data_IF_391128364632
#
_entry.id   IF_391128364632
#
_cell.length_a   1.000
_cell.length_b   1.000
_cell.length_c   1.000
_cell.angle_alpha   90.00
_cell.angle_beta   90.00
_cell.angle_gamma   90.00
#
_symmetry.space_group_name_H-M   'P 1'
#
loop_
_entity.id
_entity.type
_entity.pdbx_description
1 polymer ?
#
# COMPACT_ATOMS: atom_id res chain seq x y z
N UNK A 1 16.80 7.33 -36.79
CA UNK A 1 16.98 7.01 -37.93
C UNK A 1 18.07 7.69 -38.40
N UNK A 2 18.13 8.91 -38.41
CA UNK A 2 19.04 10.47 -38.90
C UNK A 2 20.24 9.89 -38.55
N UNK A 3 20.74 9.23 -37.14
CA UNK A 3 21.92 9.23 -36.98
C UNK A 3 22.35 7.81 -37.44
N UNK A 4 21.70 6.81 -37.88
CA UNK A 4 22.27 5.52 -37.94
C UNK A 4 22.26 5.69 -39.27
N UNK A 5 21.65 6.29 -39.95
CA UNK A 5 21.74 6.12 -41.99
C UNK A 5 21.08 4.68 -42.44
N UNK A 6 20.10 4.17 -41.64
CA UNK A 6 19.56 3.44 -42.62
C UNK A 6 18.10 3.64 -42.75
N UNK A 7 17.58 3.06 -44.28
CA UNK A 7 16.72 3.77 -45.33
C UNK A 7 15.38 2.43 -44.43
N UNK A 8 14.33 2.96 -45.14
CA UNK A 8 12.91 1.96 -44.48
C UNK A 8 13.16 0.54 -45.09
N UNK A 9 13.33 0.61 -46.58
CA UNK A 9 13.42 -0.51 -47.05
C UNK A 9 14.85 -1.55 -45.59
N UNK A 10 16.08 -1.31 -45.59
CA UNK A 10 16.75 -1.45 -44.42
C UNK A 10 16.27 -1.98 -43.82
N UNK A 11 15.27 -1.45 -42.63
CA UNK A 11 14.67 -1.82 -41.41
C UNK A 11 13.80 -2.54 -41.80
N UNK A 12 12.80 -3.03 -42.91
CA UNK A 12 11.60 -3.39 -43.15
C UNK A 12 12.18 -4.81 -43.43
N UNK A 13 13.62 -5.00 -43.97
CA UNK A 13 14.22 -6.08 -44.41
C UNK A 13 14.97 -7.06 -43.18
N UNK A 14 15.56 -6.32 -42.13
CA UNK A 14 15.83 -6.58 -40.87
C UNK A 14 14.90 -6.98 -40.03
N UNK A 15 14.05 -5.96 -40.13
CA UNK A 15 12.27 -6.77 -38.71
C UNK A 15 11.33 -7.82 -39.48
N UNK A 16 11.64 -8.18 -40.69
CA UNK A 16 10.58 -8.58 -41.77
C UNK A 16 9.38 -8.52 -42.13
N UNK A 17 9.23 -7.17 -41.99
CA UNK A 17 7.89 -5.87 -41.82
C UNK A 17 7.81 -5.49 -43.68
N UNK A 18 6.71 -5.04 -43.67
CA UNK A 18 6.56 -4.48 -45.29
C UNK A 18 6.91 -2.96 -44.52
N UNK A 19 7.58 -1.99 -45.78
CA UNK A 19 8.40 -0.87 -45.90
C UNK A 19 7.16 -0.01 -45.48
N UNK A 20 5.55 0.01 -45.95
CA UNK A 20 4.35 0.58 -45.50
C UNK A 20 4.49 0.53 -43.81
N UNK A 21 4.75 -0.57 -43.10
CA UNK A 21 4.75 -0.56 -42.31
C UNK A 21 5.80 0.29 -41.17
N UNK A 22 7.11 0.14 -41.45
CA UNK A 22 7.83 1.37 -41.66
C UNK A 22 7.58 2.66 -41.06
N UNK A 23 6.99 3.01 -42.76
CA UNK A 23 6.67 4.41 -42.76
C UNK A 23 5.48 4.76 -41.77
N UNK A 24 4.38 4.05 -41.67
CA UNK A 24 3.53 4.13 -40.90
C UNK A 24 4.01 4.29 -38.99
N UNK A 25 4.75 4.26 -38.84
CA UNK A 25 5.97 3.81 -37.57
C UNK A 25 6.39 5.79 -37.63
N UNK A 26 7.42 5.70 -38.74
CA UNK A 26 7.88 7.26 -38.55
C UNK A 26 6.73 8.12 -38.78
N UNK A 27 5.71 7.71 -39.45
CA UNK A 27 4.24 9.20 -38.94
C UNK A 27 3.56 8.62 -37.60
N UNK A 28 4.27 8.43 -36.88
CA UNK A 28 3.87 8.05 -35.51
C UNK A 28 2.98 7.01 -34.72
N UNK A 29 3.01 6.22 -35.66
CA UNK A 29 2.73 4.79 -35.05
C UNK A 29 3.00 4.08 -34.18
N UNK A 30 2.64 3.66 -33.03
CA UNK A 30 3.67 3.14 -32.15
C UNK A 30 3.45 1.55 -32.83
N UNK A 31 5.25 0.84 -33.32
CA UNK A 31 5.17 -0.48 -33.00
C UNK A 31 4.31 -1.16 -31.98
N UNK A 32 4.13 -2.69 -32.19
CA UNK A 32 4.53 -3.60 -31.13
C UNK A 32 5.47 -3.77 -30.34
N UNK A 33 5.17 -4.69 -28.95
CA UNK A 33 6.34 -4.52 -28.21
C UNK A 33 7.74 -5.17 -28.95
N UNK A 34 7.47 -6.53 -30.03
CA UNK A 34 8.40 -6.99 -30.45
C UNK A 34 9.28 -6.42 -31.41
N UNK A 35 8.66 -5.45 -31.95
CA UNK A 35 8.85 -5.10 -33.31
C UNK A 35 9.80 -3.54 -32.33
N UNK A 36 9.36 -3.27 -31.35
CA UNK A 36 10.19 -2.20 -30.56
C UNK A 36 11.12 -2.26 -29.93
N UNK A 37 11.44 -3.56 -29.43
CA UNK A 37 12.63 -3.75 -28.89
C UNK A 37 13.50 -4.51 -30.04
N UNK A 38 13.40 -4.81 -31.10
CA UNK A 38 14.11 -5.10 -32.34
C UNK A 38 14.68 -4.03 -33.35
N UNK A 39 13.97 -2.65 -33.52
CA UNK A 39 14.20 -1.50 -33.96
C UNK A 39 15.11 -0.46 -32.83
N UNK A 40 15.20 -1.06 -31.61
CA UNK A 40 15.82 -0.25 -30.35
C UNK A 40 17.67 -0.68 -30.79
N UNK A 41 17.38 -1.76 -30.67
CA UNK A 41 18.64 -3.07 -30.75
C UNK A 41 19.28 -2.44 -32.40
N UNK A 42 18.56 -2.81 -33.16
CA UNK A 42 19.12 -2.26 -34.24
C UNK A 42 19.58 -0.23 -34.69
N UNK A 43 19.07 0.19 -33.83
CA UNK A 43 19.63 1.83 -33.97
C UNK A 43 20.21 1.95 -33.04
N UNK A 44 20.70 1.03 -31.92
CA UNK A 44 21.35 1.11 -30.74
C UNK A 44 20.93 2.44 -29.98
N UNK A 45 19.66 2.07 -29.71
CA UNK A 45 18.77 3.52 -28.44
C UNK A 45 18.09 2.52 -27.87
N UNK A 46 17.80 2.96 -26.08
CA UNK A 46 16.85 2.27 -25.22
C UNK A 46 15.56 2.71 -25.79
N UNK A 47 14.12 1.34 -25.94
CA UNK A 47 13.18 1.55 -26.03
C UNK A 47 12.48 2.76 -25.62
N UNK A 48 12.77 2.67 -24.30
CA UNK A 48 11.95 4.19 -23.89
C UNK A 48 12.43 5.35 -24.22
N UNK A 49 13.67 5.75 -25.26
CA UNK A 49 14.07 6.83 -25.50
C UNK A 49 13.39 6.67 -26.75
N UNK A 50 12.87 5.92 -27.83
CA UNK A 50 12.24 5.86 -28.81
C UNK A 50 10.94 6.26 -28.93
N UNK A 51 10.12 5.31 -27.87
CA UNK A 51 8.67 5.43 -27.75
C UNK A 51 8.54 6.09 -26.32
N UNK A 52 8.42 6.99 -25.46
CA UNK A 52 8.52 7.38 -24.33
C UNK A 52 6.78 7.30 -23.38
N UNK A 53 6.24 7.30 -24.65
CA UNK A 53 4.63 7.41 -24.39
C UNK A 53 4.05 5.79 -25.22
N UNK A 54 4.63 4.61 -25.55
CA UNK A 54 4.25 3.36 -25.98
C UNK A 54 3.99 2.55 -24.93
N UNK A 55 4.53 2.83 -23.86
CA UNK A 55 3.86 1.77 -22.68
C UNK A 55 2.25 2.61 -21.85
N UNK A 56 1.24 3.15 -22.42
CA UNK A 56 0.35 3.18 -21.81
C UNK A 56 0.43 4.61 -20.77
N UNK A 57 -0.05 5.07 -20.62
CA UNK A 57 -0.52 6.32 -19.14
C UNK A 57 0.36 5.87 -18.37
N UNK A 58 0.66 4.56 -17.94
CA UNK A 58 0.99 3.67 -16.47
C UNK A 58 2.91 3.36 -16.30
N UNK A 59 3.17 3.47 -18.14
CA UNK A 59 4.54 2.66 -17.63
C UNK A 59 5.46 3.41 -18.06
N UNK A 60 5.37 4.82 -18.34
CA UNK A 60 6.82 5.74 -18.20
C UNK A 60 6.99 6.60 -16.95
N UNK A 61 6.10 6.16 -15.99
CA UNK A 61 6.28 6.83 -14.40
C UNK A 61 6.84 5.64 -13.59
N UNK A 62 8.05 5.85 -13.25
CA UNK A 62 8.78 5.30 -12.46
C UNK A 62 7.43 4.70 -10.75
N UNK A 63 7.97 3.82 -10.30
CA UNK A 63 7.55 3.09 -9.27
C UNK A 63 7.31 4.54 -8.66
N UNK A 64 6.35 5.16 -7.51
CA UNK A 64 6.79 5.97 -6.73
C UNK A 64 8.05 5.39 -5.75
N UNK A 65 8.86 6.21 -5.15
CA UNK A 65 9.47 6.07 -4.77
C UNK A 65 9.17 5.65 -3.71
N UNK A 66 8.29 6.06 -3.04
CA UNK A 66 7.50 6.09 -1.52
C UNK A 66 7.22 4.02 -1.47
N UNK A 67 6.31 4.00 -2.43
CA UNK A 67 6.28 2.78 -3.01
C UNK A 67 7.31 1.26 -2.50
N UNK A 68 7.71 1.08 -1.09
CA UNK A 68 8.30 -0.30 -0.89
C UNK A 68 7.56 -1.47 -1.45
N UNK A 69 6.78 -1.92 -1.39
CA UNK A 69 5.60 -3.11 -1.63
C UNK A 69 4.36 -2.74 -1.80
N UNK A 70 3.82 -3.82 -2.70
CA UNK A 70 2.30 -4.28 -2.70
C UNK A 70 1.95 -5.69 -2.63
N UNK A 71 1.32 -6.20 -1.43
CA UNK A 71 0.50 -6.99 -1.26
C UNK A 71 -0.95 -7.51 -1.70
N UNK A 72 -0.78 -8.59 -2.74
CA UNK A 72 -2.39 -8.56 -3.14
C UNK A 72 -3.53 -9.00 -2.28
N UNK A 73 -3.48 -9.08 -1.30
CA UNK A 73 -4.18 -9.42 0.35
C UNK A 73 -2.93 -9.31 1.26
N UNK A 74 -3.60 -9.10 2.96
CA UNK A 74 -3.24 -8.96 4.06
C UNK A 74 -2.84 -10.48 4.34
N UNK A 75 -3.31 -11.61 4.40
CA UNK A 75 -2.78 -12.55 4.52
C UNK A 75 -1.87 -13.07 3.53
N UNK A 76 -1.12 -12.36 2.81
CA UNK A 76 0.26 -12.88 2.08
C UNK A 76 1.19 -11.92 2.27
N UNK A 77 1.34 -11.29 3.33
CA UNK A 77 1.75 -10.78 4.32
C UNK A 77 2.70 -11.55 5.28
N UNK A 78 4.13 -12.13 5.09
CA UNK A 78 4.30 -13.13 6.05
C UNK A 78 4.39 -12.83 7.51
N UNK A 79 4.13 -13.37 8.62
CA UNK A 79 4.31 -12.83 10.13
C UNK A 79 5.43 -12.17 10.67
N UNK A 80 6.42 -12.85 9.49
CA UNK A 80 8.37 -12.47 10.23
C UNK A 80 8.24 -10.92 9.45
N UNK A 81 7.41 -10.66 8.27
CA UNK A 81 7.41 -8.88 7.82
C UNK A 81 6.64 -8.11 8.90
N UNK A 82 5.46 -8.57 9.57
CA UNK A 82 4.53 -7.97 11.01
C UNK A 82 5.51 -7.70 11.58
N UNK A 83 6.27 -8.79 12.07
CA UNK A 83 7.27 -8.45 13.36
C UNK A 83 8.89 -7.47 13.17
N UNK A 84 9.38 -7.69 11.90
CA UNK A 84 10.26 -6.97 11.49
C UNK A 84 9.60 -5.12 11.09
N UNK A 85 8.65 -4.91 10.67
CA UNK A 85 8.26 -3.10 10.91
C UNK A 85 7.89 -3.24 11.97
N UNK A 86 6.85 -3.73 13.09
CA UNK A 86 7.13 -3.08 14.35
C UNK A 86 8.50 -3.05 15.26
N UNK A 87 9.36 -3.83 15.05
CA UNK A 87 10.75 -4.27 15.35
C UNK A 87 11.70 -2.62 15.09
N UNK A 88 11.20 -2.32 13.55
CA UNK A 88 12.06 -0.90 13.47
C UNK A 88 11.65 -0.05 13.98
N UNK A 89 10.50 0.42 14.82
CA UNK A 89 10.10 1.62 15.15
C UNK A 89 11.14 2.01 16.48
N UNK A 90 11.28 3.38 16.27
CA UNK A 90 12.03 3.78 17.26
C UNK A 90 11.55 4.79 17.59
N UNK A 91 10.38 5.86 17.37
CA UNK A 91 9.80 6.87 18.20
C UNK A 91 8.31 6.03 17.90
N UNK A 92 7.53 5.92 17.30
CA UNK A 92 6.04 5.61 16.92
C UNK A 92 5.86 4.36 16.42
N UNK A 93 4.25 3.60 16.68
CA UNK A 93 3.73 2.98 16.45
C UNK A 93 2.18 3.55 16.14
N UNK A 94 2.07 3.40 15.29
CA UNK A 94 0.60 3.88 14.87
C UNK A 94 -0.37 2.74 14.44
N UNK A 95 -1.59 2.39 15.04
CA UNK A 95 -2.81 1.25 14.51
C UNK A 95 -3.94 2.25 14.15
N UNK A 96 -4.38 1.98 13.30
CA UNK A 96 -5.47 2.32 12.96
C UNK A 96 -6.54 1.45 12.23
N UNK A 97 -7.52 0.66 12.97
CA UNK A 97 -8.31 -0.39 12.39
C UNK A 97 -9.67 -0.22 12.84
N UNK A 98 -10.76 -0.80 12.05
CA UNK A 98 -11.75 -1.27 12.63
C UNK A 98 -11.81 -2.36 13.49
N UNK A 99 -10.69 -3.37 13.54
CA UNK A 99 -10.80 -4.48 15.20
C UNK A 99 -9.20 -4.17 15.03
N UNK A 100 -8.02 -4.80 13.77
CA UNK A 100 -7.13 -5.14 13.87
C UNK A 100 -6.42 -6.79 15.03
N UNK A 101 -8.41 -6.87 15.07
CA UNK A 101 -7.94 -8.85 15.83
C UNK A 101 -7.01 -9.27 15.30
N UNK A 102 -6.30 -9.55 14.21
CA UNK A 102 -5.84 -10.30 13.48
C UNK A 102 -4.15 -9.86 14.44
N UNK A 103 -3.67 -8.82 14.97
CA UNK A 103 -2.77 -8.49 15.68
C UNK A 103 -2.66 -8.98 17.29
N UNK A 104 -3.79 -8.16 17.68
CA UNK A 104 -4.21 -9.04 18.88
C UNK A 104 -4.36 -10.64 19.47
N UNK A 105 -4.82 -11.53 18.19
CA UNK A 105 -4.67 -12.61 18.21
C UNK A 105 -2.90 -13.41 18.61
N UNK A 106 -2.37 -12.50 18.10
CA UNK A 106 -0.78 -12.83 18.14
C UNK A 106 -0.10 -12.02 18.77
N UNK A 107 0.38 -13.55 20.05
CA UNK A 107 1.00 -12.78 21.45
C UNK A 107 2.21 -12.37 20.97
N UNK A 108 2.78 -13.00 19.85
CA UNK A 108 4.20 -12.57 19.69
C UNK A 108 3.99 -11.04 19.37
N UNK A 109 3.10 -10.47 18.37
CA UNK A 109 3.15 -9.38 17.93
C UNK A 109 2.91 -8.23 18.92
N UNK A 110 2.12 -8.66 19.91
CA UNK A 110 1.32 -8.10 20.71
C UNK A 110 2.94 -7.81 21.85
N UNK A 111 3.76 -8.93 22.44
CA UNK A 111 4.57 -8.77 22.68
C UNK A 111 6.32 -7.83 21.86
N UNK A 112 6.03 -7.96 20.45
CA UNK A 112 7.28 -6.62 20.32
C UNK A 112 6.24 -5.55 20.80
N UNK A 113 5.19 -4.58 20.71
CA UNK A 113 4.58 -3.70 20.59
C UNK A 113 4.52 -3.53 22.04
N UNK A 114 4.82 -4.02 23.28
CA UNK A 114 5.06 -4.00 24.48
C UNK A 114 6.39 -3.60 24.90
N UNK A 115 7.38 -4.70 24.27
CA UNK A 115 8.90 -4.14 24.28
C UNK A 115 9.24 -3.04 23.63
N UNK A 116 8.63 -2.52 22.13
CA UNK A 116 8.71 -1.25 21.95
C UNK A 116 8.39 0.01 22.83
N UNK A 117 6.89 -0.77 23.27
CA UNK A 117 6.45 0.35 24.18
C UNK A 117 7.21 0.88 25.68
N UNK A 118 7.95 -0.50 26.00
CA UNK A 118 8.87 -0.37 27.41
C UNK A 118 10.25 0.22 27.04
N UNK A 119 10.67 0.63 26.04
CA UNK A 119 12.07 1.10 25.59
C UNK A 119 11.79 2.50 25.11
N UNK A 120 10.00 2.93 25.68
CA UNK A 120 10.08 4.63 25.21
C UNK A 120 8.91 5.00 23.82
N UNK A 121 9.12 3.84 22.91
CA UNK A 121 8.52 4.14 21.45
C UNK A 121 7.01 4.51 22.02
N UNK A 122 6.28 5.76 21.40
CA UNK A 122 5.09 6.06 22.22
C UNK A 122 4.16 4.97 20.54
N UNK A 123 2.92 4.30 21.44
CA UNK A 123 1.91 3.63 20.78
C UNK A 123 0.93 3.97 20.58
N UNK A 124 0.19 4.26 19.86
CA UNK A 124 -1.42 4.75 19.17
C UNK A 124 -2.55 3.79 18.82
N UNK A 125 -2.72 3.10 19.35
CA UNK A 125 -4.15 2.01 18.66
C UNK A 125 -5.64 3.05 18.48
N UNK A 126 -5.80 2.89 17.44
CA UNK A 126 -7.15 3.80 17.52
C UNK A 126 -7.98 2.45 16.70
N UNK A 127 -9.60 2.00 17.60
CA UNK A 127 -10.06 0.78 17.00
C UNK A 127 -11.20 1.36 16.85
N UNK A 128 -12.17 0.85 16.00
CA UNK A 128 -13.93 1.30 15.68
C UNK A 128 -14.41 1.00 17.33
N UNK A 129 -14.98 2.23 17.62
CA UNK A 129 -16.51 2.21 18.78
C UNK A 129 -17.24 1.00 18.25
N UNK A 130 -17.27 0.12 18.48
CA UNK A 130 -18.65 -1.50 18.67
C UNK A 130 -19.26 -0.81 18.58
N UNK A 131 -20.39 0.14 18.88
CA UNK A 131 -21.33 0.77 18.84
C UNK A 131 -21.73 1.69 18.27
N UNK A 132 -20.99 1.91 17.66
CA UNK A 132 -21.00 3.12 16.55
C UNK A 132 -21.64 2.78 15.11
N UNK A 133 -22.31 3.61 14.25
CA UNK A 133 -22.96 3.52 12.84
C UNK A 133 -22.23 2.82 12.27
N UNK A 134 -20.44 3.42 11.94
CA UNK A 134 -19.42 3.00 11.24
C UNK A 134 -19.39 1.82 11.16
N UNK A 135 -19.09 0.96 12.17
CA UNK A 135 -18.72 -0.48 12.74
C UNK A 135 -20.11 -1.38 12.11
N UNK A 136 -20.95 -0.95 12.71
CA UNK A 136 -22.38 -1.45 12.09
C UNK A 136 -22.57 -1.64 10.19
N UNK A 137 -21.97 -0.54 9.80
CA UNK A 137 -22.22 -0.65 8.24
C UNK A 137 -20.91 -0.94 7.50
N UNK A 138 -19.77 -1.02 8.57
CA UNK A 138 -18.71 -2.05 7.63
C UNK A 138 -19.04 -3.40 7.92
N UNK A 139 -19.66 -3.94 8.73
CA UNK A 139 -20.55 -5.38 9.20
C UNK A 139 -21.45 -5.88 7.96
N UNK A 140 -22.06 -5.08 7.78
CA UNK A 140 -23.09 -4.97 6.90
C UNK A 140 -22.77 -5.21 5.48
N UNK A 141 -21.82 -4.74 5.00
CA UNK A 141 -20.92 -4.46 3.69
C UNK A 141 -19.86 -5.79 3.54
N UNK A 142 -19.62 -6.45 4.90
CA UNK A 142 -19.01 -7.38 4.54
C UNK A 142 -19.43 -8.76 4.85
N UNK A 143 -21.03 -8.49 4.86
CA UNK A 143 -21.93 -9.41 4.76
C UNK A 143 -22.22 -10.32 6.43
N UNK A 144 -20.92 -10.08 7.42
CA UNK A 144 -20.90 -10.16 8.60
C UNK A 144 -22.19 -9.80 9.75
N UNK A 145 -22.42 -8.72 9.32
CA UNK A 145 -23.71 -8.07 10.43
C UNK A 145 -22.88 -7.39 11.51
N UNK A 146 -23.26 -7.81 12.69
CA UNK A 146 -23.31 -7.58 14.15
C UNK A 146 -21.82 -8.03 14.79
N UNK A 147 -21.36 -9.12 13.58
CA UNK A 147 -20.60 -10.05 13.82
C UNK A 147 -19.20 -8.89 13.75
N UNK A 148 -18.84 -7.76 12.94
CA UNK A 148 -18.11 -6.94 13.14
C UNK A 148 -17.75 -6.37 14.69
N UNK A 149 -18.54 -5.88 15.09
CA UNK A 149 -19.31 -5.29 16.73
C UNK A 149 -18.36 -6.38 17.45
N UNK A 150 -18.85 -7.62 17.60
CA UNK A 150 -18.31 -8.76 17.99
C UNK A 150 -16.48 -8.62 18.10
N UNK A 151 -16.12 -8.65 16.97
CA UNK A 151 -14.91 -8.60 16.76
C UNK A 151 -13.82 -7.51 17.37
N UNK A 152 -14.75 -6.12 17.21
CA UNK A 152 -13.70 -5.59 17.74
C UNK A 152 -14.34 -5.57 19.74
N UNK A 153 -14.94 -5.66 20.06
CA UNK A 153 -14.97 -6.52 21.86
C UNK A 153 -14.06 -7.42 21.68
N UNK A 154 -13.80 -8.10 21.29
CA UNK A 154 -12.50 -9.56 21.05
C UNK A 154 -11.21 -8.90 21.43
N UNK A 155 -11.23 -7.74 20.17
CA UNK A 155 -9.60 -7.35 20.38
C UNK A 155 -9.78 -6.69 21.72
N UNK A 156 -10.49 -5.56 21.65
CA UNK A 156 -10.23 -4.97 22.83
C UNK A 156 -10.09 -5.89 24.38
N UNK A 157 -10.77 -6.57 24.08
CA UNK A 157 -10.36 -7.73 25.45
C UNK A 157 -9.19 -8.61 24.90
N UNK A 158 -8.64 -8.79 24.07
CA UNK A 158 -6.85 -9.09 24.14
C UNK A 158 -6.08 -8.05 23.57
N UNK A 159 -6.19 -7.51 23.66
CA UNK A 159 -5.34 -5.50 24.23
C UNK A 159 -5.31 -5.28 25.21
N UNK A 160 -6.42 -5.89 26.08
CA UNK A 160 -6.34 -5.55 27.77
C UNK A 160 -4.82 -5.60 28.31
N UNK A 161 -3.74 -6.48 28.23
CA UNK A 161 -3.16 -6.63 28.70
C UNK A 161 -2.09 -5.08 28.43
N UNK A 162 -1.68 -4.71 27.41
CA UNK A 162 -1.55 -3.69 26.85
C UNK A 162 -2.00 -2.15 27.70
N UNK A 163 -3.12 -2.38 28.17
CA UNK A 163 -3.77 -0.97 28.65
C UNK A 163 -3.40 -1.02 29.68
N UNK A 164 -3.00 0.59 30.64
CA UNK A 164 -2.57 0.88 31.22
C UNK A 164 -0.43 0.58 31.54
N UNK A 165 -0.22 0.38 30.80
CA UNK A 165 1.42 0.48 29.85
C UNK A 165 1.63 1.90 29.50
N UNK A 166 2.70 2.26 30.08
CA UNK A 166 3.61 3.27 29.56
C UNK A 166 3.67 3.45 28.38
N UNK A 167 3.51 4.59 27.92
CA UNK A 167 3.50 4.90 26.23
C UNK A 167 2.48 4.12 25.43
N UNK A 168 1.32 3.74 25.72
CA UNK A 168 0.08 3.21 25.06
C UNK A 168 -0.84 3.50 25.43
N UNK A 169 -1.20 4.29 24.34
CA UNK A 169 -2.92 4.95 24.66
C UNK A 169 -4.04 4.28 23.34
N UNK A 170 -4.53 3.35 23.92
CA UNK A 170 -6.07 3.00 22.89
C UNK A 170 -7.04 3.92 23.12
N UNK A 171 -7.81 4.46 21.77
CA UNK A 171 -8.84 4.88 21.48
C UNK A 171 -10.00 4.55 21.06
N UNK A 172 -11.28 4.69 20.96
CA UNK A 172 -12.00 4.23 19.86
C UNK A 172 -12.76 5.22 18.87
N UNK A 173 -12.41 5.29 17.95
CA UNK A 173 -13.09 6.05 16.79
C UNK A 173 -14.46 6.20 16.28
N UNK A 174 -14.98 7.05 16.05
CA UNK A 174 -16.67 6.47 14.93
C UNK A 174 -16.33 6.69 13.88
N UNK A 175 -15.37 6.91 13.16
CA UNK A 175 -14.57 7.24 11.51
C UNK A 175 -15.21 6.24 10.58
N UNK A 176 -15.88 6.55 9.45
CA UNK A 176 -15.52 5.64 8.40
C UNK A 176 -14.06 5.25 8.06
N UNK A 177 -13.89 4.35 8.07
CA UNK A 177 -12.10 4.39 7.30
C UNK A 177 -12.63 3.52 6.01
N UNK A 178 -11.52 3.94 4.78
CA UNK A 178 -11.20 3.67 3.58
C UNK A 178 -10.12 2.76 3.34
N UNK A 179 -9.57 2.55 4.54
CA UNK A 179 -8.23 2.02 4.82
C UNK A 179 -7.74 1.45 5.92
N UNK A 180 -7.47 0.33 6.62
CA UNK A 180 -6.31 0.39 8.08
C UNK A 180 -5.22 0.72 7.74
N UNK A 181 -4.41 1.59 9.04
CA UNK A 181 -3.15 2.15 8.49
C UNK A 181 -2.56 1.44 9.87
N UNK A 182 -1.07 1.19 9.26
CA UNK A 182 -0.19 0.54 10.64
C UNK A 182 0.66 1.18 10.49
N UNK A 183 1.17 1.86 11.26
CA UNK A 183 2.50 3.13 11.23
C UNK A 183 3.68 2.26 12.22
N UNK A 184 5.26 2.47 11.34
CA UNK A 184 6.44 2.21 12.25
C UNK A 184 7.04 3.41 11.95
N UNK A 185 7.10 4.55 12.56
CA UNK A 185 7.92 5.90 12.15
C UNK A 185 7.59 6.06 10.80
N UNK A 186 8.34 6.39 10.14
CA UNK A 186 7.64 6.70 8.62
C UNK A 186 7.12 5.86 7.59
N UNK A 187 7.30 4.30 8.21
CA UNK A 187 6.78 3.80 7.00
C UNK A 187 5.23 3.46 7.20
N UNK A 188 4.34 2.99 6.58
CA UNK A 188 3.04 2.85 6.28
C UNK A 188 2.64 1.54 6.06
N UNK A 189 1.78 0.83 6.27
CA UNK A 189 1.20 -0.49 5.41
C UNK A 189 -0.27 0.00 5.60
N UNK A 190 -0.61 0.10 4.44
CA UNK A 190 -2.15 0.39 4.14
C UNK A 190 -3.13 -0.33 4.12
N UNK A 191 -3.46 -0.76 4.52
CA UNK A 191 -4.90 -2.07 3.75
C UNK A 191 -6.05 -1.46 3.39
N UNK A 192 -6.10 -1.43 1.95
CA UNK A 192 -7.52 -1.28 1.38
C UNK A 192 -8.57 -1.90 1.88
N UNK A 193 -9.64 -0.56 1.92
CA UNK A 193 -11.10 -1.57 2.36
C UNK A 193 -11.81 -1.72 1.27
N UNK A 194 -12.00 -2.95 -0.23
CA UNK A 194 -12.81 -2.71 -1.36
C UNK A 194 -13.94 -2.86 -0.77
N UNK A 195 -15.10 -2.36 -1.57
CA UNK A 195 -16.33 -2.41 -1.10
C UNK A 195 -16.97 -4.10 -0.94
N UNK A 196 -17.93 -4.94 0.01
CA UNK A 196 -17.92 -6.13 0.16
C UNK A 196 -16.96 -7.34 0.59
N UNK A 197 -15.73 -6.77 0.67
CA UNK A 197 -14.30 -7.38 0.58
C UNK A 197 -14.06 -7.62 1.96
N UNK A 198 -13.46 -8.42 3.01
CA UNK A 198 -13.20 -8.29 4.34
C UNK A 198 -11.20 -7.84 3.91
N UNK A 199 -11.35 -6.97 5.42
CA UNK A 199 -9.69 -6.32 5.10
C UNK A 199 -8.77 -7.30 4.48
N UNK A 200 -8.87 -8.75 5.40
CA UNK A 200 -7.31 -9.33 5.25
C UNK A 200 -7.82 -9.83 3.93
N UNK A 201 -8.78 -9.77 2.79
CA UNK A 201 -8.85 -10.30 2.00
C UNK A 201 -8.05 -9.09 0.63
N UNK A 202 -8.41 -7.83 0.85
CA UNK A 202 -7.88 -6.75 0.38
C UNK A 202 -6.52 -6.11 0.38
N UNK A 203 -6.09 -5.76 -0.68
CA UNK A 203 -4.53 -5.20 -0.99
C UNK A 203 -3.59 -4.36 0.12
N UNK A 204 -2.42 -5.16 0.00
CA UNK A 204 -2.04 -3.61 1.21
C UNK A 204 -0.50 -3.10 0.68
N UNK A 205 -0.78 -1.53 0.40
CA UNK A 205 0.27 -1.06 -0.03
C UNK A 205 1.25 -0.84 0.86
N UNK A 206 2.41 -0.78 1.27
CA UNK A 206 3.13 -0.60 2.05
C UNK A 206 4.57 0.69 1.56
N UNK A 207 4.20 1.59 1.81
CA UNK A 207 4.96 3.08 2.12
C UNK A 207 5.83 3.32 2.60
N UNK A 208 7.48 3.97 2.25
CA UNK A 208 7.93 4.83 3.42
C UNK A 208 8.39 6.40 2.98
N UNK A 209 8.14 7.12 3.56
CA UNK A 209 8.39 8.41 3.60
C UNK A 209 9.54 9.15 2.79
N UNK A 210 9.42 9.83 2.12
CA UNK A 210 10.70 10.71 1.41
C UNK A 210 10.29 11.66 1.09
N UNK A 211 11.79 12.58 1.15
CA UNK A 211 11.86 13.72 0.77
C UNK A 211 10.65 14.35 -0.28
N UNK A 212 11.06 13.39 -1.37
CA UNK A 212 9.99 14.51 -2.22
C UNK A 212 8.54 13.68 -2.37
N UNK A 213 8.04 12.73 -1.92
CA UNK A 213 6.72 11.71 -1.84
C UNK A 213 5.59 12.51 -0.91
N UNK A 214 4.68 12.57 -1.17
CA UNK A 214 3.55 13.03 -0.61
C UNK A 214 2.55 11.85 0.05
N UNK A 215 2.96 10.54 -0.72
CA UNK A 215 2.31 9.05 -0.07
C UNK A 215 1.95 9.08 1.27
N UNK A 216 3.07 8.85 1.65
CA UNK A 216 2.83 8.02 3.12
C UNK A 216 2.60 9.36 3.92
N UNK A 217 3.03 10.34 3.64
CA UNK A 217 2.39 11.76 4.85
C UNK A 217 0.79 12.09 4.40
N UNK A 218 0.09 11.90 3.66
CA UNK A 218 -1.02 11.85 3.04
C UNK A 218 -1.51 10.88 4.18
N UNK A 219 -1.20 9.36 4.35
CA UNK A 219 -1.64 8.45 5.15
C UNK A 219 -1.34 8.59 6.66
N UNK A 220 -0.21 9.23 7.11
CA UNK A 220 0.23 9.67 8.31
C UNK A 220 -0.75 10.81 8.56
N UNK A 221 -0.78 11.79 7.79
CA UNK A 221 -2.58 12.93 8.22
C UNK A 221 -3.63 12.25 8.16
N UNK A 222 -4.02 11.69 7.54
CA UNK A 222 -5.40 10.54 7.98
C UNK A 222 -5.26 10.03 9.07
N UNK A 223 -4.46 9.33 9.22
CA UNK A 223 -4.18 8.65 10.73
C UNK A 223 -4.56 9.75 11.48
N UNK A 224 -3.50 10.69 11.91
CA UNK A 224 -3.82 11.59 12.65
C UNK A 224 -5.20 12.48 13.22
N UNK A 225 -5.37 12.83 12.07
CA UNK A 225 -7.19 13.05 11.74
C UNK A 225 -8.15 12.64 12.59
N UNK A 226 -7.85 10.98 12.15
CA UNK A 226 -8.90 10.29 13.21
C UNK A 226 -8.38 10.39 14.46
N UNK A 227 -7.36 9.84 14.53
CA UNK A 227 -7.09 9.59 16.38
C UNK A 227 -7.38 10.80 17.35
N UNK A 228 -7.19 11.87 16.38
CA UNK A 228 -7.61 13.79 17.22
C UNK A 228 -9.17 13.19 17.90
N UNK A 229 -10.01 12.52 16.68
CA UNK A 229 -11.27 12.72 17.23
C UNK A 229 -11.87 11.73 18.04
N UNK A 230 -11.07 10.61 18.18
CA UNK A 230 -11.00 9.40 19.14
C UNK A 230 -11.25 9.84 20.37
N UNK A 231 -11.61 8.64 20.78
CA UNK A 231 -12.20 8.87 22.46
C UNK A 231 -10.97 8.00 23.16
N UNK A 232 -10.75 8.40 24.19
CA UNK A 232 -9.64 7.55 25.29
C UNK A 232 -10.95 6.41 26.18
N UNK A 233 -10.13 5.14 25.97
CA UNK A 233 -10.81 4.26 26.16
C UNK A 233 -11.31 3.99 28.21
#
# INVERSE_FOLDING_TARGET
MVRARLREDDVAAHLGVDPKTVRRWLSGRVPYPSSRAALADLVGADEADLWPDAEGPLSGRSRPEELAAVYPHRWAIPRDAWKRFFESAEHEIGILAYSALFLAEDAGLLGVIADKASRGVQVRIALGDPDCPAVAQRGHEEGIGDAMAAKVRNALTLYRPLLGMEHIEVRLHEAILYNSIYRADGQVFVNQHAYGIPAARSPVFCYRESESGDIAAAYLDSFEKVWMSAKST
#
